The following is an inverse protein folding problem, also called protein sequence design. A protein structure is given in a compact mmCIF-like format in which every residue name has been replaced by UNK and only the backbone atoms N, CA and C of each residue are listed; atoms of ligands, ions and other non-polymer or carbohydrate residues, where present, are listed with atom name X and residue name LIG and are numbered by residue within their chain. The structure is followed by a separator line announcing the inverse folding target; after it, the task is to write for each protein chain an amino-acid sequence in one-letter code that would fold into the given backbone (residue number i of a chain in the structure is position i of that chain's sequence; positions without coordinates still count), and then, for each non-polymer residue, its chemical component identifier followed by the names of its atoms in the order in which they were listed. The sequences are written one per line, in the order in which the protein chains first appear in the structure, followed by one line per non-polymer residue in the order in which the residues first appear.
data_IF_041843568447
#
_entry.id   IF_041843568447
#
_cell.length_a   1.000
_cell.length_b   1.000
_cell.length_c   1.000
_cell.angle_alpha   90.00
_cell.angle_beta   90.00
_cell.angle_gamma   90.00
#
_symmetry.space_group_name_H-M   'P 1'
#
loop_
_entity.id
_entity.type
_entity.pdbx_description
1 polymer ?
#
# COMPACT_ATOMS: atom_id res chain seq x y z
N UNK A 1 -2.50 2.37 -18.84
CA UNK A 1 -2.21 1.69 -17.86
C UNK A 1 -1.84 2.21 -17.00
N UNK A 2 -2.08 2.00 -15.72
CA UNK A 2 -2.35 2.35 -14.11
C UNK A 2 -0.92 1.33 -13.46
N UNK A 3 0.54 2.29 -13.52
CA UNK A 3 1.43 1.28 -12.89
C UNK A 3 0.74 0.88 -11.43
N UNK A 4 1.22 0.36 -10.94
CA UNK A 4 0.71 -0.33 -9.08
C UNK A 4 2.07 -0.61 -8.41
N UNK A 5 2.11 -0.26 -7.36
CA UNK A 5 3.47 -0.10 -6.33
C UNK A 5 3.07 -0.98 -5.42
N UNK A 6 3.32 -2.32 -5.23
CA UNK A 6 3.31 -3.39 -4.49
C UNK A 6 4.35 -2.85 -2.81
N UNK A 7 3.44 -2.85 -1.52
CA UNK A 7 3.94 -2.31 -0.58
C UNK A 7 4.11 -3.60 0.57
N UNK A 8 4.63 -4.52 0.84
CA UNK A 8 4.69 -5.54 2.03
C UNK A 8 5.04 -4.97 3.23
N UNK A 9 4.43 -5.47 3.85
CA UNK A 9 4.72 -5.05 5.42
C UNK A 9 4.09 -3.73 5.51
N UNK A 10 2.51 -3.06 4.98
CA UNK A 10 2.39 -2.04 5.15
C UNK A 10 2.11 -1.08 6.40
N UNK A 11 1.78 -2.12 7.29
CA UNK A 11 1.48 -1.33 8.72
C UNK A 11 2.86 -1.14 9.41
N UNK A 12 4.19 -1.90 9.00
CA UNK A 12 5.60 -1.29 9.78
C UNK A 12 5.94 -0.18 9.62
N UNK A 13 6.84 0.00 10.21
CA UNK A 13 7.07 2.02 10.27
C UNK A 13 7.61 2.27 9.06
N UNK A 14 8.28 1.54 8.07
CA UNK A 14 8.80 1.88 6.85
C UNK A 14 7.33 1.70 5.73
N UNK A 15 6.75 0.59 5.56
CA UNK A 15 5.39 0.73 5.37
C UNK A 15 4.67 1.71 5.39
N UNK A 16 4.15 2.20 6.71
CA UNK A 16 3.31 3.14 7.11
C UNK A 16 4.36 4.47 6.32
N UNK A 17 5.28 4.91 6.54
CA UNK A 17 6.21 6.08 5.95
C UNK A 17 6.02 5.85 4.03
N UNK A 18 6.00 4.79 3.69
CA UNK A 18 6.10 5.07 2.13
C UNK A 18 4.81 5.20 1.89
N UNK A 19 3.66 4.53 2.37
CA UNK A 19 2.31 5.19 1.62
C UNK A 19 1.67 6.21 2.27
N UNK A 20 2.25 6.73 3.45
CA UNK A 20 2.01 8.61 3.23
C UNK A 20 2.20 9.62 2.68
N UNK A 21 3.61 9.55 2.14
CA UNK A 21 4.31 10.06 1.22
C UNK A 21 4.45 9.64 -0.22
N UNK A 22 4.95 8.59 -0.52
CA UNK A 22 4.37 8.43 -1.76
C UNK A 22 2.98 8.45 -3.01
N UNK A 23 1.84 8.84 -2.45
CA UNK A 23 1.06 9.38 -3.17
C UNK A 23 1.07 10.71 -3.09
N UNK A 24 1.45 11.12 -2.49
CA UNK A 24 1.77 12.92 -2.38
C UNK A 24 2.39 13.43 -3.70
N UNK A 25 3.46 12.22 -4.10
CA UNK A 25 4.67 12.80 -5.25
C UNK A 25 4.06 12.15 -6.21
N UNK A 26 2.48 12.05 -6.62
CA UNK A 26 1.76 12.11 -7.68
C UNK A 26 1.39 13.19 -8.48
N UNK A 27 1.36 14.18 -7.37
CA UNK A 27 1.12 15.45 -7.87
C UNK A 27 2.47 15.95 -8.59
N UNK A 28 3.43 15.56 -8.59
CA UNK A 28 5.04 16.21 -9.54
C UNK A 28 5.18 15.47 -10.53
N UNK A 29 4.40 14.41 -10.50
CA UNK A 29 4.46 13.70 -12.00
C UNK A 29 3.71 13.33 -12.80
N UNK A 30 3.56 13.11 -14.20
CA UNK A 30 3.17 12.78 -15.31
C UNK A 30 2.47 11.26 -15.02
N UNK A 31 2.70 10.46 -14.11
CA UNK A 31 2.68 8.83 -13.99
C UNK A 31 1.33 8.73 -13.01
N UNK A 32 0.62 8.06 -13.61
CA UNK A 32 -0.67 7.31 -13.06
C UNK A 32 -0.37 6.41 -11.98
N UNK A 33 0.25 6.35 -10.67
CA UNK A 33 -0.12 4.65 -9.95
C UNK A 33 -0.56 5.23 -9.30
N UNK A 34 -0.70 3.69 -8.21
CA UNK A 34 -1.78 3.16 -7.43
C UNK A 34 -0.63 2.39 -6.56
N UNK A 35 -1.00 2.67 -5.18
CA UNK A 35 -0.24 1.70 -4.06
C UNK A 35 -1.51 0.93 -3.81
N UNK A 36 -0.64 -0.19 -3.66
CA UNK A 36 -1.12 -1.33 -2.85
C UNK A 36 -0.66 -1.97 -1.73
N UNK A 37 -1.60 -1.76 -0.66
CA UNK A 37 -0.75 -2.47 0.96
C UNK A 37 -0.93 -3.57 1.05
N UNK A 38 -0.14 -4.66 1.42
CA UNK A 38 -0.57 -5.90 2.02
C UNK A 38 -0.03 -5.64 3.43
N UNK A 39 -1.59 -6.42 4.18
CA UNK A 39 -1.46 -6.69 5.96
C UNK A 39 -1.98 -8.11 5.67
N UNK A 40 -1.45 -8.45 7.34
CA UNK A 40 -2.02 -9.65 7.52
C UNK A 40 -3.61 -9.88 8.07
N UNK A 41 -3.84 -8.67 8.61
CA UNK A 41 -5.80 -8.54 8.71
C UNK A 41 -5.70 -7.61 8.33
N UNK A 42 -6.76 -7.43 7.48
CA UNK A 42 -8.12 -5.81 6.84
C UNK A 42 -8.24 -4.93 8.53
N UNK A 43 -8.84 -5.90 9.36
CA UNK A 43 -9.66 -5.41 10.83
C UNK A 43 -8.36 -5.07 11.45
N UNK A 44 -7.11 -4.72 11.22
CA UNK A 44 -6.37 -3.80 12.39
C UNK A 44 -6.74 -2.65 12.15
N UNK A 45 -6.57 -2.13 13.09
CA UNK A 45 -6.69 -0.38 13.52
C UNK A 45 -5.41 0.10 12.18
N UNK A 46 -4.40 -0.29 12.20
CA UNK A 46 -3.21 0.12 11.14
C UNK A 46 -3.71 -0.10 10.09
N UNK A 47 -4.23 -1.36 9.47
CA UNK A 47 -4.93 -1.19 7.83
C UNK A 47 -6.56 -0.46 7.72
N UNK A 48 -7.44 -0.27 8.78
CA UNK A 48 -8.33 0.63 8.70
C UNK A 48 -7.92 2.24 8.20
N UNK A 49 -6.75 2.45 9.29
CA UNK A 49 -6.47 4.45 8.91
C UNK A 49 -5.96 3.99 7.49
N UNK A 50 -5.12 3.44 7.02
CA UNK A 50 -4.14 3.66 5.75
C UNK A 50 -5.26 3.39 4.83
N UNK A 51 -6.06 2.72 4.91
CA UNK A 51 -7.09 2.36 3.77
C UNK A 51 -7.73 3.85 3.37
N UNK A 52 -7.85 5.03 4.38
CA UNK A 52 -8.35 6.17 4.33
C UNK A 52 -7.40 7.04 3.35
N UNK A 53 -6.23 6.52 3.11
CA UNK A 53 -5.29 7.74 2.40
C UNK A 53 -5.69 7.09 0.69
N UNK A 54 -5.77 8.64 0.32
CA UNK A 54 -6.15 8.70 -1.60
C UNK A 54 -5.02 8.32 -1.79
N UNK A 55 -5.49 7.07 -3.27
CA UNK A 55 -4.57 6.26 -3.87
C UNK A 55 -3.47 5.15 -3.12
N UNK A 56 -4.19 4.82 -2.35
CA UNK A 56 -3.83 3.57 -1.44
C UNK A 56 -5.11 2.72 -1.42
N UNK A 57 -4.46 1.30 -2.43
CA UNK A 57 -5.80 0.25 -1.51
C UNK A 57 -4.95 -0.85 -0.69
N UNK A 58 -5.94 -1.24 0.46
CA UNK A 58 -5.28 -2.28 1.42
C UNK A 58 -6.02 -3.81 1.13
N UNK A 59 -4.93 -4.69 0.94
CA UNK A 59 -5.05 -5.98 0.52
C UNK A 59 -4.80 -6.98 2.06
N UNK A 60 -5.80 -7.95 2.39
CA UNK A 60 -5.42 -8.96 3.50
C UNK A 60 -4.30 -10.18 2.60
N UNK A 61 -3.61 -10.60 2.79
CA UNK A 61 -2.69 -11.07 2.32
C UNK A 61 -1.59 -11.56 3.20
N UNK A 62 -0.99 -12.85 3.78
CA UNK A 62 -0.03 -12.65 3.95
C UNK A 62 1.37 -13.37 3.07
N UNK A 63 2.56 -12.61 3.33
CA UNK A 63 3.48 -11.87 2.02
C UNK A 63 4.18 -13.27 2.09
N UNK A 64 3.95 -13.81 2.85
CA UNK A 64 4.96 -15.51 3.03
C UNK A 64 4.09 -16.02 2.60
N UNK A 65 2.92 -16.18 1.85
CA UNK A 65 1.83 -17.10 0.87
C UNK A 65 2.47 -16.67 -0.41
N UNK A 66 3.14 -15.56 -0.92
CA UNK A 66 3.22 -15.18 -2.42
C UNK A 66 4.78 -16.37 -2.71
N UNK A 67 3.96 -16.86 -4.00
CA UNK A 67 4.96 -17.54 -4.41
C UNK A 67 4.77 -17.50 -6.13
N UNK A 68 5.77 -17.62 -6.96
CA UNK A 68 5.65 -17.48 -8.64
C UNK A 68 4.82 -18.47 -9.19
N UNK A 69 4.30 -19.42 -8.53
CA UNK A 69 3.81 -20.85 -8.97
C UNK A 69 2.23 -20.62 -9.07
#
# INVERSE_FOLDING_TARGET
MTSKILVIDVTGNTGKSVVRHLPKLHEYSNTSYRVLGLTRSLDSPASKTLAKLPHVEMQEKDWTSIDAV
#
